data_IF_684188402839
#
_entry.id   IF_684188402839
#
_cell.length_a   1.000
_cell.length_b   1.000
_cell.length_c   1.000
_cell.angle_alpha   90.00
_cell.angle_beta   90.00
_cell.angle_gamma   90.00
#
_symmetry.space_group_name_H-M   'P 1'
#
loop_
_entity.id
_entity.type
_entity.pdbx_description
1 polymer ?
#
# COMPACT_ATOMS: atom_id res chain seq x y z
N UNK A 1 12.05 12.92 5.78
CA UNK A 1 12.42 11.54 5.74
C UNK A 1 14.14 11.73 4.67
N UNK A 2 15.15 10.83 5.30
CA UNK A 2 16.34 10.54 5.10
C UNK A 2 17.03 9.63 4.27
N UNK A 3 15.83 8.91 3.90
CA UNK A 3 16.93 7.63 3.01
C UNK A 3 16.64 7.72 1.87
N UNK A 4 17.31 7.37 0.98
CA UNK A 4 17.39 6.93 -0.62
C UNK A 4 16.24 5.98 -1.02
N UNK A 5 15.09 6.45 -1.42
CA UNK A 5 13.90 5.30 -1.95
C UNK A 5 14.49 4.53 -2.51
N UNK A 6 13.92 3.24 -2.96
CA UNK A 6 13.89 1.93 -3.49
C UNK A 6 13.77 2.53 -5.28
N UNK A 7 14.81 1.79 -6.11
CA UNK A 7 15.36 2.53 -7.55
C UNK A 7 13.48 2.15 -8.40
N UNK A 8 13.43 0.84 -7.93
CA UNK A 8 12.13 0.05 -8.50
C UNK A 8 10.80 0.91 -8.56
N UNK A 9 10.90 1.63 -7.24
CA UNK A 9 9.54 2.67 -6.79
C UNK A 9 9.88 3.95 -7.74
N UNK A 10 11.36 4.84 -7.85
CA UNK A 10 11.37 5.57 -8.59
C UNK A 10 11.32 5.67 -9.81
N UNK A 11 11.36 4.32 -10.49
CA UNK A 11 11.23 4.08 -11.88
C UNK A 11 9.62 3.81 -12.30
N UNK A 12 9.01 3.42 -11.24
CA UNK A 12 7.39 3.12 -11.41
C UNK A 12 6.76 4.41 -11.31
N UNK A 13 7.12 5.60 -10.31
CA UNK A 13 6.90 7.12 -10.27
C UNK A 13 6.78 7.96 -11.19
N UNK A 14 7.95 7.57 -11.99
CA UNK A 14 8.43 8.22 -13.18
C UNK A 14 7.93 7.68 -14.25
N UNK A 15 7.96 6.40 -14.86
CA UNK A 15 6.74 5.82 -15.67
C UNK A 15 5.82 6.13 -15.85
N UNK A 16 5.19 6.13 -14.70
CA UNK A 16 3.26 5.95 -14.69
C UNK A 16 3.02 7.66 -14.15
N UNK A 17 3.56 8.79 -13.92
CA UNK A 17 3.26 10.06 -13.10
C UNK A 17 2.17 10.11 -11.91
N UNK A 18 1.21 10.45 -12.47
CA UNK A 18 -0.22 10.72 -10.99
C UNK A 18 -1.01 9.42 -11.74
N UNK A 19 -0.91 8.63 -10.76
CA UNK A 19 -1.93 7.93 -11.90
C UNK A 19 -2.70 6.90 -10.78
N UNK A 20 -3.55 6.65 -11.52
CA UNK A 20 -4.22 5.20 -10.51
C UNK A 20 -4.27 3.78 -11.24
N UNK A 21 -3.28 2.97 -10.45
CA UNK A 21 -3.20 1.45 -10.96
C UNK A 21 -4.49 0.80 -10.62
N UNK A 22 -4.47 -0.29 -11.27
CA UNK A 22 -5.82 -1.44 -11.33
C UNK A 22 -6.85 -0.79 -11.36
N UNK A 23 -7.33 0.69 -11.51
CA UNK A 23 -8.56 1.25 -11.35
C UNK A 23 -8.79 1.36 -9.41
N UNK A 24 -8.12 1.25 -9.17
CA UNK A 24 -8.50 1.72 -7.69
C UNK A 24 -7.08 1.93 -6.76
N UNK A 25 -5.49 1.49 -7.28
CA UNK A 25 -4.53 2.00 -6.12
C UNK A 25 -3.91 3.58 -6.87
N UNK A 26 -4.08 4.41 -5.79
CA UNK A 26 -3.57 5.69 -6.01
C UNK A 26 -1.80 5.71 -5.62
N UNK A 27 -1.53 6.33 -7.02
CA UNK A 27 -0.06 6.61 -7.34
C UNK A 27 0.37 7.96 -7.67
N UNK A 28 0.70 8.53 -6.40
CA UNK A 28 0.79 9.91 -6.55
C UNK A 28 2.70 10.64 -7.11
N UNK A 29 2.78 11.60 -7.51
CA UNK A 29 3.90 12.00 -8.43
C UNK A 29 4.34 12.98 -7.52
N UNK A 30 5.98 13.56 -7.77
CA UNK A 30 6.06 14.96 -7.09
C UNK A 30 5.66 15.99 -7.53
N UNK A 31 5.43 15.91 -9.01
CA UNK A 31 4.38 16.98 -9.93
C UNK A 31 3.24 16.86 -9.95
N UNK A 32 2.81 16.05 -9.30
CA UNK A 32 1.26 15.24 -9.48
C UNK A 32 0.00 17.02 -9.09
N UNK A 33 -0.65 16.10 -8.72
CA UNK A 33 -2.01 17.65 -8.45
C UNK A 33 -1.77 17.33 -6.39
N UNK A 34 -1.60 15.69 -5.91
CA UNK A 34 -1.34 16.44 -4.87
C UNK A 34 -0.13 15.89 -4.83
N UNK A 35 1.12 16.35 -4.21
CA UNK A 35 2.53 16.42 -4.59
C UNK A 35 2.79 15.28 -3.83
N UNK A 36 3.68 14.15 -4.52
CA UNK A 36 4.31 12.89 -3.39
C UNK A 36 5.12 13.35 -2.05
N UNK A 37 5.48 14.50 -1.87
CA UNK A 37 5.96 14.85 -0.71
C UNK A 37 5.05 15.03 0.81
N UNK A 38 3.93 15.81 0.56
CA UNK A 38 2.64 16.04 1.07
C UNK A 38 2.26 14.71 1.18
N UNK A 39 1.81 14.00 0.30
CA UNK A 39 0.92 12.80 0.50
C UNK A 39 1.62 12.26 1.46
N UNK A 40 3.41 11.44 1.47
CA UNK A 40 4.07 10.90 2.32
C UNK A 40 4.03 11.21 3.67
N UNK A 41 3.87 12.82 3.91
CA UNK A 41 3.88 13.46 5.46
C UNK A 41 2.33 12.77 6.12
N UNK A 42 1.10 13.27 5.06
CA UNK A 42 -0.04 13.25 5.48
C UNK A 42 -0.37 11.38 6.09
N UNK A 43 -0.24 10.85 4.54
CA UNK A 43 -0.40 9.06 4.98
C UNK A 43 0.73 8.65 6.34
N UNK A 44 1.62 9.56 6.71
CA UNK A 44 2.51 8.37 7.87
C UNK A 44 1.76 9.08 8.55
N UNK A 45 1.02 10.16 9.05
CA UNK A 45 0.51 10.52 10.46
C UNK A 45 -0.79 9.98 10.54
N UNK A 46 -1.68 9.64 9.15
CA UNK A 46 -2.63 9.23 9.95
C UNK A 46 -2.68 7.24 9.77
N UNK A 47 -1.58 6.91 9.71
CA UNK A 47 -1.03 5.88 9.36
C UNK A 47 -0.84 5.32 10.96
N UNK A 48 -0.05 6.41 11.73
CA UNK A 48 0.52 6.02 13.15
C UNK A 48 -0.62 6.35 13.74
N UNK A 49 -0.99 7.27 14.11
CA UNK A 49 -2.68 7.22 14.72
C UNK A 49 -3.36 6.14 14.13
N UNK A 50 -3.46 5.63 13.29
CA UNK A 50 -4.60 4.70 13.15
C UNK A 50 -4.23 3.37 13.55
N UNK A 51 -2.72 3.15 13.21
CA UNK A 51 -2.65 1.83 13.43
C UNK A 51 -1.20 1.41 15.15
N UNK A 52 -1.09 2.38 16.09
CA UNK A 52 -1.06 2.65 17.31
C UNK A 52 -0.90 1.47 17.98
N UNK A 53 -2.14 1.06 18.28
CA UNK A 53 -2.51 0.11 19.11
C UNK A 53 -2.99 -1.30 18.65
N UNK A 54 -1.99 -1.09 17.51
CA UNK A 54 -2.72 -2.65 16.35
C UNK A 54 -1.78 -4.13 17.24
N UNK A 55 -2.34 -4.61 17.13
CA UNK A 55 -1.99 -5.98 18.52
C UNK A 55 -0.75 -6.98 17.24
N UNK A 56 -1.53 -7.13 15.92
CA UNK A 56 -1.20 -8.40 15.46
C UNK A 56 -0.37 -7.44 13.95
N UNK A 57 1.01 -6.81 14.74
CA UNK A 57 2.10 -6.07 13.31
C UNK A 57 2.53 -6.48 13.04
N UNK A 58 3.50 -7.15 11.75
CA UNK A 58 4.29 -8.36 11.39
C UNK A 58 5.76 -7.45 11.94
N UNK A 59 6.51 -8.87 12.85
CA UNK A 59 7.92 -8.51 12.95
C UNK A 59 8.76 -7.19 11.89
N UNK A 60 8.73 -7.42 10.69
CA UNK A 60 9.36 -6.42 9.88
C UNK A 60 8.62 -5.41 9.72
N UNK A 61 7.40 -5.30 10.11
CA UNK A 61 6.91 -3.39 9.95
C UNK A 61 6.92 -3.10 11.43
N UNK A 62 6.96 -3.71 12.44
CA UNK A 62 7.05 -3.33 13.87
C UNK A 62 8.37 -2.76 14.23
N UNK A 63 9.53 -3.79 13.70
CA UNK A 63 11.05 -2.90 13.88
C UNK A 63 11.08 -2.00 12.64
N UNK A 64 10.42 -1.90 11.66
CA UNK A 64 10.82 -0.88 10.88
C UNK A 64 9.97 0.64 10.97
N UNK A 65 9.24 0.69 11.94
CA UNK A 65 7.49 0.81 12.52
C UNK A 65 8.28 2.73 11.93
N UNK A 66 8.90 3.24 12.41
CA UNK A 66 9.78 4.78 12.11
C UNK A 66 9.72 5.16 10.82
N UNK A 67 10.04 3.89 10.17
CA UNK A 67 10.97 3.92 8.90
C UNK A 67 9.98 3.64 8.03
N UNK A 68 8.61 3.27 8.09
CA UNK A 68 7.89 3.22 7.10
C UNK A 68 7.61 4.18 6.27
N UNK A 69 7.32 3.88 4.78
CA UNK A 69 7.08 5.13 3.68
C UNK A 69 5.85 4.64 2.99
N UNK A 70 4.74 5.67 3.27
CA UNK A 70 3.48 5.25 2.71
C UNK A 70 3.96 5.87 1.31
N UNK A 71 3.04 4.44 0.21
CA UNK A 71 3.50 5.15 -1.18
C UNK A 71 2.47 5.32 -2.04
N UNK A 72 1.59 4.65 -1.70
CA UNK A 72 -0.10 4.83 -2.51
C UNK A 72 -0.90 4.22 -1.63
N UNK A 73 -2.07 4.67 -1.77
CA UNK A 73 -3.39 3.64 -1.27
C UNK A 73 -3.96 3.51 -2.06
N UNK A 74 -5.25 3.06 -0.93
CA UNK A 74 -6.39 2.11 -2.29
C UNK A 74 -7.57 2.91 -2.34
N UNK A 75 -8.30 3.42 -2.92
CA UNK A 75 -9.08 4.66 -3.29
C UNK A 75 -10.09 4.45 -2.71
N UNK A 76 -10.85 2.71 -2.72
CA UNK A 76 -11.95 2.28 -2.12
C UNK A 76 -12.10 2.23 -0.56
N UNK A 77 -11.31 1.43 -0.36
CA UNK A 77 -11.31 1.13 1.25
C UNK A 77 -10.19 2.00 2.27
N UNK A 78 -9.25 2.29 1.55
CA UNK A 78 -8.30 3.13 2.05
C UNK A 78 -7.10 2.72 2.81
N UNK A 79 -7.09 1.21 2.02
CA UNK A 79 -5.80 0.81 2.94
C UNK A 79 -4.08 1.55 2.30
N UNK A 80 -3.52 1.76 3.27
CA UNK A 80 -2.50 2.03 2.52
C UNK A 80 -1.02 0.89 2.72
N UNK A 81 -0.71 1.50 1.21
CA UNK A 81 0.57 0.85 0.94
C UNK A 81 1.97 1.50 1.43
N UNK A 82 2.66 0.50 1.77
CA UNK A 82 4.27 0.95 2.76
C UNK A 82 5.46 0.34 1.89
N UNK A 83 6.41 1.65 2.00
CA UNK A 83 7.77 0.72 1.73
C UNK A 83 8.16 0.49 2.83
N UNK A 84 8.70 -0.51 2.84
CA UNK A 84 8.97 -1.39 3.97
C UNK A 84 10.71 -1.37 4.09
N UNK A 85 11.57 -0.84 4.36
CA UNK A 85 13.07 -1.13 4.16
C UNK A 85 13.99 -2.03 4.56
N UNK A 86 14.72 -2.51 4.22
CA UNK A 86 15.40 -3.52 4.59
C UNK A 86 15.71 -3.47 6.17
N UNK A 87 15.67 -4.51 6.56
CA UNK A 87 16.56 -4.59 7.78
C UNK A 87 17.90 -4.88 8.00
N UNK A 88 18.26 -5.80 6.75
CA UNK A 88 19.06 -6.05 6.52
C UNK A 88 19.62 -6.30 5.39
N UNK A 89 20.53 -5.70 4.61
CA UNK A 89 20.47 -6.24 3.12
C UNK A 89 20.28 -4.57 2.16
N UNK A 90 19.92 -5.50 1.22
CA UNK A 90 18.96 -4.16 0.17
C UNK A 90 17.65 -4.67 -0.37
N UNK A 91 17.01 -5.17 -0.21
CA UNK A 91 15.60 -5.91 -0.29
C UNK A 91 14.81 -5.20 0.23
N UNK A 92 13.82 -4.33 -0.72
CA UNK A 92 12.70 -3.75 0.28
C UNK A 92 11.49 -4.55 -0.41
N UNK A 93 10.62 -4.16 0.89
CA UNK A 93 8.94 -5.26 1.17
C UNK A 93 8.16 -4.19 1.13
N UNK A 94 7.16 -4.58 0.21
CA UNK A 94 6.52 -3.97 0.29
C UNK A 94 5.06 -4.28 1.74
N UNK A 95 4.53 -3.03 2.24
CA UNK A 95 3.42 -3.94 3.37
C UNK A 95 2.26 -2.94 2.86
N UNK A 96 0.89 -4.01 3.77
CA UNK A 96 -0.74 -3.32 2.56
C UNK A 96 -1.10 -3.35 4.41
N UNK A 97 -1.29 -2.33 4.92
CA UNK A 97 -2.20 -2.13 6.49
C UNK A 97 -3.45 -1.67 5.66
N UNK A 98 -4.39 -2.70 6.48
CA UNK A 98 -5.97 -2.91 6.48
C UNK A 98 -6.46 -2.11 7.22
N UNK A 99 -7.32 -1.21 6.71
CA UNK A 99 -7.79 0.29 7.20
C UNK A 99 -9.05 -0.55 8.12
N UNK A 100 -9.91 -1.22 7.49
CA UNK A 100 -11.14 -1.75 7.62
C UNK A 100 -10.82 -3.12 9.31
N UNK A 101 -9.51 -3.74 8.77
CA UNK A 101 -8.94 -5.05 9.79
C UNK A 101 -7.80 -4.40 10.45
N UNK A 102 -7.29 -3.87 11.83
CA UNK A 102 -6.22 -3.94 11.94
C UNK A 102 -5.11 -4.63 11.45
N UNK A 103 -4.78 -4.90 10.39
CA UNK A 103 -3.95 -6.55 10.05
C UNK A 103 -2.96 -6.19 8.78
N UNK A 104 -1.78 -6.64 8.78
CA UNK A 104 -0.61 -6.51 7.33
C UNK A 104 -0.65 -7.49 6.53
N UNK A 105 -0.62 -7.38 5.19
CA UNK A 105 0.41 -7.90 4.39
C UNK A 105 1.35 -7.30 3.89
N UNK A 106 2.50 -8.24 4.05
CA UNK A 106 3.67 -7.95 3.65
C UNK A 106 4.20 -9.01 2.12
N UNK A 107 4.64 -8.55 1.20
CA UNK A 107 5.50 -8.68 -0.07
C UNK A 107 6.77 -8.34 0.03
N UNK A 108 7.75 -9.36 0.09
CA UNK A 108 9.07 -9.38 0.07
C UNK A 108 9.23 -9.02 -1.79
N UNK A 109 10.39 -8.03 -1.73
CA UNK A 109 11.05 -7.81 -3.23
C UNK A 109 10.45 -6.49 -4.28
N UNK A 110 10.40 -5.59 -2.91
CA UNK A 110 10.01 -4.42 -3.77
C UNK A 110 8.54 -4.31 -4.25
N UNK A 111 8.62 -3.18 -4.61
CA UNK A 111 7.69 -2.62 -5.84
C UNK A 111 6.98 -3.07 -7.24
N UNK A 112 7.92 -3.40 -7.42
CA UNK A 112 8.00 -4.15 -9.05
C UNK A 112 7.35 -5.57 -8.28
N UNK A 113 7.90 -6.64 -7.63
CA UNK A 113 7.48 -7.86 -7.15
C UNK A 113 6.42 -7.79 -7.05
N UNK A 114 5.36 -6.23 -5.94
CA UNK A 114 4.68 -6.62 -5.83
C UNK A 114 3.52 -6.25 -6.68
N UNK A 115 3.67 -5.57 -7.69
CA UNK A 115 2.59 -4.67 -8.82
C UNK A 115 2.49 -6.56 -9.87
N UNK A 116 3.84 -7.00 -10.15
CA UNK A 116 3.77 -8.34 -10.48
C UNK A 116 2.97 -9.07 -10.29
N UNK A 117 2.44 -9.74 -9.00
CA UNK A 117 1.76 -10.88 -8.14
C UNK A 117 0.50 -10.25 -8.48
N UNK A 118 0.08 -9.17 -8.28
CA UNK A 118 -1.35 -8.56 -8.71
C UNK A 118 -1.84 -8.98 -9.73
N UNK A 119 -0.67 -8.61 -10.97
CA UNK A 119 -1.19 -8.47 -12.69
C UNK A 119 -0.99 -10.38 -13.15
N UNK A 120 0.18 -10.69 -11.97
CA UNK A 120 0.54 -11.77 -13.24
C UNK A 120 -0.16 -13.46 -12.53
N UNK A 121 -0.12 -13.18 -11.32
CA UNK A 121 -0.69 -14.22 -10.61
C UNK A 121 -2.12 -13.99 -9.81
N UNK A 122 -2.74 -12.93 -9.82
CA UNK A 122 -3.80 -12.37 -9.29
C UNK A 122 -4.06 -12.48 -7.99
N UNK A 123 -2.97 -12.00 -7.36
CA UNK A 123 -2.81 -13.04 -5.83
C UNK A 123 -3.17 -10.75 -4.89
N UNK A 124 -4.02 -10.56 -5.19
CA UNK A 124 -4.82 -9.26 -4.77
C UNK A 124 -4.96 -9.32 -2.98
N UNK A 125 -4.56 -8.17 -2.32
CA UNK A 125 -4.90 -8.41 -1.05
C UNK A 125 -6.24 -8.31 -0.90
N UNK A 126 -6.36 -8.96 0.75
CA UNK A 126 -7.91 -9.21 0.88
C UNK A 126 -9.12 -7.76 0.57
N UNK A 127 -9.87 -8.18 0.18
CA UNK A 127 -11.06 -7.52 -0.07
C UNK A 127 -10.61 -6.14 -1.23
N UNK A 128 -9.84 -6.34 -1.71
CA UNK A 128 -9.73 -5.50 -2.92
C UNK A 128 -10.41 -6.28 -4.09
N UNK A 129 -10.54 -5.68 -5.17
CA UNK A 129 -11.34 -5.81 -6.32
C UNK A 129 -10.49 -6.57 -7.33
N UNK A 130 -11.05 -7.69 -7.41
CA UNK A 130 -9.72 -8.68 -8.12
C UNK A 130 -10.50 -8.69 -9.99
N UNK A 131 -11.09 -7.20 -10.60
CA UNK A 131 -11.89 -7.57 -11.62
C UNK A 131 -13.18 -8.44 -11.74
N UNK A 132 -13.23 -9.41 -10.96
CA UNK A 132 -14.38 -10.25 -11.37
C UNK A 132 -15.53 -9.36 -10.21
N UNK A 133 -16.06 -8.61 -10.98
CA UNK A 133 -17.42 -7.96 -10.24
C UNK A 133 -18.45 -9.37 -10.22
N UNK A 134 -18.92 -9.88 -9.24
CA UNK A 134 -19.79 -10.41 -9.23
C UNK A 134 -20.64 -9.89 -7.51
N UNK A 135 -21.22 -8.92 -8.38
CA UNK A 135 -22.42 -8.14 -7.64
C UNK A 135 -23.58 -9.37 -7.28
N UNK A 136 -23.28 -9.92 -6.11
CA UNK A 136 -24.41 -10.72 -5.59
C UNK A 136 -25.06 -10.18 -4.51
N UNK A 137 -26.06 -10.39 -4.81
CA UNK A 137 -26.86 -10.15 -3.33
C UNK A 137 -26.81 -10.88 -2.40
N UNK A 138 -26.09 -10.46 -1.01
CA UNK A 138 -26.02 -11.96 -0.05
C UNK A 138 -27.77 -12.21 0.26
N UNK A 139 -27.87 -13.59 0.83
CA UNK A 139 -28.96 -14.04 1.35
C UNK A 139 -28.61 -13.44 2.58
N UNK A 140 -29.75 -12.67 2.84
CA UNK A 140 -30.16 -12.24 4.54
C UNK A 140 -29.12 -10.63 4.64
N UNK A 141 -29.03 -10.24 4.19
CA UNK A 141 -28.79 -8.58 4.04
C UNK A 141 -30.14 -7.65 4.80
N UNK A 142 -29.92 -7.24 5.31
CA UNK A 142 -31.23 -6.11 6.14
C UNK A 142 -31.89 -5.26 5.07
N UNK A 143 -30.89 -4.87 4.16
CA UNK A 143 -31.21 -3.78 3.85
C UNK A 143 -31.91 -4.39 2.27
N UNK A 144 -33.39 -3.94 2.17
CA UNK A 144 -34.19 -4.63 1.57
C UNK A 144 -35.76 -3.54 1.97
#
# INVERSE_FOLDING_TARGET
MGRELPSDYKDLVDGYGDAVLLGHLFLPHPEGGDPLLTFMQEERRYFHSTYDDAQNIPEIVSIGWSQLIPWAYHDWNGDVCLLVPPLTGVDWSVAVAFRQRPDFLVVTGGVTEFIRRLLEEGNFPRGWPTGQRLWKTMEGSPVV
#
